data_IF_255073648794
#
_entry.id   IF_255073648794
#
_cell.length_a   1.000
_cell.length_b   1.000
_cell.length_c   1.000
_cell.angle_alpha   90.00
_cell.angle_beta   90.00
_cell.angle_gamma   90.00
#
_symmetry.space_group_name_H-M   'P 1'
#
loop_
_entity.id
_entity.type
_entity.pdbx_description
1 polymer ?
#
# COMPACT_ATOMS: atom_id res chain seq x y z
N UNK A 1 -22.01 29.46 -4.07
CA UNK A 1 -20.96 30.36 -4.33
C UNK A 1 -19.88 28.99 -4.51
N UNK A 2 -18.88 28.68 -5.10
CA UNK A 2 -18.00 27.54 -5.47
C UNK A 2 -17.27 27.61 -4.73
N UNK A 3 -17.09 26.61 -3.63
CA UNK A 3 -16.65 26.38 -3.26
C UNK A 3 -14.61 25.59 -3.09
N UNK A 4 -13.73 26.37 -3.93
CA UNK A 4 -12.14 26.18 -4.50
C UNK A 4 -11.92 25.29 -3.14
N UNK A 5 -11.44 23.97 -3.67
CA UNK A 5 -10.68 23.48 -2.60
C UNK A 5 -9.42 23.59 -3.00
N UNK A 6 -8.49 24.69 -1.91
CA UNK A 6 -7.33 25.15 -1.38
C UNK A 6 -6.13 23.33 -1.44
N UNK A 7 -5.72 23.53 -2.10
CA UNK A 7 -5.02 21.82 -2.55
C UNK A 7 -3.38 22.23 -2.10
N UNK A 8 -3.41 23.23 -0.87
CA UNK A 8 -2.07 23.31 -0.40
C UNK A 8 -2.03 23.09 1.24
N UNK A 9 -3.16 22.09 1.74
CA UNK A 9 -2.82 21.52 2.82
C UNK A 9 -1.51 19.86 2.78
N UNK A 10 -1.14 19.99 3.55
CA UNK A 10 -0.56 18.37 3.27
C UNK A 10 -1.35 17.65 3.88
N UNK A 11 -1.30 16.30 3.13
CA UNK A 11 -2.28 15.00 3.67
C UNK A 11 -1.78 15.12 5.04
N UNK A 12 -3.14 14.76 6.06
CA UNK A 12 -2.47 13.87 7.63
C UNK A 12 -1.16 13.08 7.85
N UNK A 13 -0.46 13.28 7.98
CA UNK A 13 0.72 12.42 8.14
C UNK A 13 -0.23 10.93 9.08
N UNK A 14 0.11 10.29 8.00
CA UNK A 14 -0.27 8.68 8.03
C UNK A 14 0.57 8.13 9.10
N UNK A 15 0.05 7.21 10.42
CA UNK A 15 0.97 5.94 10.29
C UNK A 15 1.20 4.98 9.51
N UNK A 16 2.58 5.31 9.10
CA UNK A 16 2.89 4.13 7.89
C UNK A 16 2.62 2.99 8.85
N UNK A 17 2.65 1.66 8.23
CA UNK A 17 1.99 0.38 8.45
C UNK A 17 1.37 -0.45 8.55
N UNK A 18 -0.27 -0.18 9.15
CA UNK A 18 -1.32 -0.62 8.57
C UNK A 18 -2.27 -0.12 7.58
N UNK A 19 -2.19 0.98 6.93
CA UNK A 19 -2.63 2.15 5.86
C UNK A 19 -3.90 2.35 6.65
N UNK A 20 -5.08 2.95 5.75
CA UNK A 20 -6.14 4.29 6.54
C UNK A 20 -6.57 3.63 7.89
N UNK A 21 -6.76 4.80 8.78
CA UNK A 21 -7.13 4.43 9.95
C UNK A 21 -8.90 4.49 9.92
N UNK A 22 -9.26 3.57 10.86
CA UNK A 22 -10.46 3.17 11.22
C UNK A 22 -11.59 5.11 11.41
N UNK A 23 -12.45 4.94 10.57
CA UNK A 23 -13.33 6.41 10.94
C UNK A 23 -12.54 7.73 10.08
N UNK A 24 -11.26 7.62 9.54
CA UNK A 24 -10.26 8.03 8.41
C UNK A 24 -11.39 8.61 7.31
N UNK A 25 -11.89 9.76 7.01
CA UNK A 25 -13.23 10.19 6.10
C UNK A 25 -12.14 11.26 5.36
N UNK A 26 -10.76 11.54 4.95
CA UNK A 26 -9.87 12.33 4.48
C UNK A 26 -10.12 11.78 2.89
N UNK A 27 -9.60 12.10 1.84
CA UNK A 27 -9.39 12.06 0.25
C UNK A 27 -8.45 10.90 0.36
N UNK A 28 -8.60 10.75 -0.90
CA UNK A 28 -7.13 9.24 -1.03
C UNK A 28 -6.29 9.70 -1.08
N UNK A 29 -5.40 9.96 -0.13
CA UNK A 29 -3.91 9.54 -0.84
C UNK A 29 -3.06 9.37 -2.04
N UNK A 30 -3.33 10.19 -3.09
CA UNK A 30 -2.54 9.84 -4.30
C UNK A 30 -0.98 10.16 -4.26
N UNK A 31 -0.50 11.13 -3.83
CA UNK A 31 0.94 11.09 -3.41
C UNK A 31 1.09 9.74 -2.51
N UNK A 32 1.35 9.16 -1.63
CA UNK A 32 1.51 7.53 -1.16
C UNK A 32 1.16 6.75 -2.09
N UNK A 33 -0.17 6.80 -2.93
CA UNK A 33 -0.32 5.53 -3.93
C UNK A 33 0.91 5.95 -4.63
N UNK A 34 1.52 6.78 -5.41
CA UNK A 34 2.30 6.97 -6.14
C UNK A 34 3.70 6.70 -5.64
N UNK A 35 3.56 6.71 -4.03
CA UNK A 35 5.19 6.33 -3.96
C UNK A 35 5.09 4.38 -3.78
N UNK A 36 4.06 4.43 -3.47
CA UNK A 36 3.51 2.62 -3.45
C UNK A 36 4.11 2.33 -4.28
N UNK A 37 3.51 2.90 -5.58
CA UNK A 37 3.75 2.29 -6.89
C UNK A 37 5.53 2.26 -7.60
N UNK A 38 5.94 3.00 -7.03
CA UNK A 38 7.26 3.33 -6.81
C UNK A 38 7.91 2.59 -6.15
N UNK A 39 7.82 2.35 -4.85
CA UNK A 39 8.62 1.04 -4.18
C UNK A 39 8.22 -0.50 -4.99
N UNK A 40 6.85 -0.52 -5.06
CA UNK A 40 7.00 -1.76 -6.27
C UNK A 40 7.89 -1.94 -7.50
N UNK A 41 7.85 -1.08 -8.27
CA UNK A 41 8.71 -0.80 -9.36
C UNK A 41 10.27 -1.18 -9.02
N UNK A 42 10.47 -0.21 -7.80
CA UNK A 42 11.93 -0.84 -7.46
C UNK A 42 12.42 -2.09 -7.00
N UNK A 43 11.45 -2.70 -6.26
CA UNK A 43 11.58 -3.99 -5.82
C UNK A 43 11.41 -5.27 -7.05
N UNK A 44 10.87 -4.73 -7.95
CA UNK A 44 11.18 -5.31 -9.47
C UNK A 44 12.34 -5.82 -9.65
N UNK A 45 13.23 -4.41 -10.20
CA UNK A 45 14.70 -4.14 -10.40
C UNK A 45 15.30 -4.65 -9.70
N UNK A 46 15.05 -4.25 -8.33
CA UNK A 46 15.83 -4.84 -7.40
C UNK A 46 16.20 -6.49 -7.05
N UNK A 47 15.02 -7.39 -7.60
CA UNK A 47 14.55 -8.63 -7.43
C UNK A 47 15.70 -9.11 -8.81
N UNK A 48 14.87 -8.42 -10.06
CA UNK A 48 15.78 -9.32 -10.80
C UNK A 48 17.30 -8.70 -10.98
N UNK A 49 17.78 -7.24 -10.34
CA UNK A 49 19.33 -7.46 -9.98
C UNK A 49 19.94 -8.21 -9.17
N UNK A 50 19.41 -8.61 -8.71
CA UNK A 50 19.95 -9.71 -7.52
C UNK A 50 19.90 -10.85 -8.02
N UNK A 51 18.94 -11.49 -8.72
CA UNK A 51 19.12 -12.57 -9.27
C UNK A 51 20.16 -12.88 -10.47
N UNK A 52 20.18 -11.37 -11.26
CA UNK A 52 21.25 -11.53 -12.21
C UNK A 52 22.71 -12.14 -11.74
N UNK A 53 22.96 -11.03 -10.82
CA UNK A 53 24.31 -11.23 -9.54
C UNK A 53 23.92 -12.72 -9.29
N UNK A 54 23.38 -13.26 -8.61
CA UNK A 54 23.50 -14.32 -7.64
C UNK A 54 23.86 -15.41 -8.55
N UNK A 55 24.60 -16.72 -8.07
CA UNK A 55 24.83 -17.84 -8.57
C UNK A 55 24.05 -18.04 -9.12
N UNK A 56 23.83 -19.64 -9.91
CA UNK A 56 22.86 -20.02 -10.95
C UNK A 56 21.98 -21.13 -9.38
N UNK A 57 22.80 -21.16 -8.46
CA UNK A 57 22.24 -22.62 -7.10
C UNK A 57 21.26 -21.52 -6.50
N UNK A 58 21.28 -20.42 -6.50
CA UNK A 58 20.26 -19.77 -5.78
C UNK A 58 19.64 -18.89 -6.63
N UNK A 59 19.60 -18.54 -7.93
CA UNK A 59 19.50 -17.44 -8.51
C UNK A 59 17.84 -18.55 -9.49
N UNK A 60 18.27 -19.92 -9.42
CA UNK A 60 17.70 -21.13 -10.77
C UNK A 60 17.80 -20.21 -12.07
N UNK A 61 19.02 -19.71 -12.36
CA UNK A 61 18.66 -18.58 -13.96
C UNK A 61 20.47 -19.20 -14.36
N UNK A 62 20.17 -20.04 -14.95
CA UNK A 62 21.68 -20.10 -15.67
C UNK A 62 22.36 -18.90 -16.77
N UNK A 63 23.39 -19.12 -16.78
CA UNK A 63 24.20 -17.88 -17.87
C UNK A 63 23.56 -17.42 -18.80
N UNK A 64 23.31 -18.40 -19.61
CA UNK A 64 22.14 -18.23 -20.89
C UNK A 64 21.27 -17.58 -20.88
N UNK A 65 20.48 -18.03 -19.69
CA UNK A 65 19.40 -16.84 -19.35
C UNK A 65 19.94 -15.89 -19.05
N UNK A 66 20.69 -15.18 -18.44
CA UNK A 66 20.88 -14.16 -17.96
C UNK A 66 21.44 -13.11 -19.71
N UNK A 67 22.05 -13.60 -20.23
CA UNK A 67 22.25 -13.24 -21.27
C UNK A 67 21.04 -12.90 -22.42
N UNK A 68 19.94 -13.60 -22.34
CA UNK A 68 19.19 -13.75 -23.31
C UNK A 68 18.17 -12.41 -22.89
N UNK A 69 18.64 -11.95 -21.27
CA UNK A 69 17.41 -10.58 -21.02
C UNK A 69 18.15 -9.29 -21.60
N UNK A 70 17.65 -9.40 -23.14
CA UNK A 70 17.62 -8.09 -23.81
C UNK A 70 16.36 -7.61 -23.91
N UNK A 71 16.52 -6.31 -24.09
CA UNK A 71 15.51 -4.93 -24.66
C UNK A 71 14.56 -5.57 -25.45
N UNK A 72 15.36 -6.48 -26.71
CA UNK A 72 14.59 -6.97 -28.02
C UNK A 72 13.27 -8.10 -27.60
N UNK A 73 14.03 -9.33 -26.48
CA UNK A 73 13.13 -10.35 -26.19
C UNK A 73 11.74 -9.35 -24.95
N UNK A 74 12.63 -8.76 -24.14
CA UNK A 74 11.34 -8.12 -23.50
C UNK A 74 10.05 -7.22 -24.50
N UNK A 75 10.80 -6.91 -25.39
CA UNK A 75 9.79 -5.92 -26.71
C UNK A 75 8.77 -6.97 -27.45
N UNK A 76 9.99 -8.17 -28.26
CA UNK A 76 9.05 -9.37 -28.41
C UNK A 76 7.93 -10.44 -27.55
N UNK A 77 8.05 -10.14 -26.43
CA UNK A 77 7.40 -10.70 -25.48
C UNK A 77 5.84 -9.76 -24.69
N UNK A 78 6.27 -8.46 -25.38
CA UNK A 78 4.88 -7.56 -25.00
C UNK A 78 4.22 -6.99 -26.36
N UNK A 79 4.72 -7.48 -27.38
CA UNK A 79 4.17 -7.49 -28.38
C UNK A 79 3.46 -8.60 -29.26
N UNK A 80 4.23 -9.56 -28.59
CA UNK A 80 3.32 -11.34 -28.64
C UNK A 80 2.88 -11.59 -27.63
N UNK A 81 1.50 -10.85 -27.27
CA UNK A 81 0.39 -11.54 -25.66
C UNK A 81 0.13 -12.91 -25.72
N UNK A 82 -0.06 -13.95 -25.24
CA UNK A 82 -0.44 -15.28 -25.41
C UNK A 82 -1.83 -15.71 -24.44
N UNK A 83 -1.67 -16.80 -24.66
CA UNK A 83 -3.29 -17.26 -23.50
C UNK A 83 -1.85 -18.49 -22.89
N UNK A 84 -1.34 -17.72 -21.48
CA UNK A 84 -0.17 -18.81 -20.78
C UNK A 84 -0.21 -20.12 -20.36
N UNK A 85 0.34 -20.78 -21.21
CA UNK A 85 0.27 -22.15 -20.98
C UNK A 85 0.91 -22.96 -19.01
N UNK A 86 0.98 -21.53 -18.52
CA UNK A 86 1.39 -21.97 -16.90
C UNK A 86 0.76 -22.58 -15.99
N UNK A 87 0.95 -23.44 -15.04
CA UNK A 87 0.16 -24.34 -13.61
C UNK A 87 -0.91 -23.13 -13.57
N UNK A 88 -2.05 -23.88 -13.36
CA UNK A 88 -3.36 -23.45 -13.42
C UNK A 88 -3.30 -22.63 -11.60
N UNK A 89 -2.38 -23.23 -10.81
CA UNK A 89 -2.90 -22.32 -9.52
C UNK A 89 -1.56 -21.26 -9.36
N UNK A 90 -0.90 -21.06 -10.44
CA UNK A 90 -0.22 -19.47 -10.55
C UNK A 90 -1.12 -18.63 -10.98
N UNK A 91 -1.93 -18.72 -12.26
CA UNK A 91 -2.77 -17.85 -12.83
C UNK A 91 -4.38 -17.84 -11.79
N UNK A 92 -4.61 -19.08 -11.06
CA UNK A 92 -5.85 -18.47 -10.49
C UNK A 92 -5.83 -18.71 -8.94
N UNK A 93 -4.40 -18.81 -8.71
CA UNK A 93 -4.79 -18.52 -6.85
C UNK A 93 -3.12 -17.20 -6.58
N UNK A 94 -1.53 -17.64 -7.04
CA UNK A 94 -1.11 -17.06 -6.79
C UNK A 94 -1.00 -15.22 -7.33
N UNK A 95 -1.19 -15.69 -8.37
CA UNK A 95 -1.65 -14.10 -9.05
C UNK A 95 -2.49 -13.27 -8.63
N UNK A 96 -3.86 -14.12 -8.14
CA UNK A 96 -5.19 -13.09 -7.59
C UNK A 96 -4.80 -12.81 -6.39
N UNK A 97 -3.87 -13.82 -5.44
CA UNK A 97 -3.38 -13.51 -4.48
C UNK A 97 -2.56 -11.82 -4.34
N UNK A 98 -1.74 -11.41 -5.63
CA UNK A 98 -0.66 -10.16 -5.77
C UNK A 98 -1.82 -9.45 -5.72
N UNK A 99 -2.93 -9.81 -6.96
CA UNK A 99 -3.75 -8.80 -6.90
C UNK A 99 -4.55 -8.40 -6.20
N UNK A 100 -4.66 -9.10 -5.06
CA UNK A 100 -5.69 -8.85 -3.47
C UNK A 100 -4.80 -7.96 -3.21
N UNK A 101 -3.48 -8.22 -2.99
CA UNK A 101 -2.50 -7.08 -2.19
C UNK A 101 -2.58 -5.98 -2.71
N UNK A 102 -2.89 -5.68 -3.57
CA UNK A 102 -2.23 -4.16 -4.77
C UNK A 102 -4.05 -3.72 -4.63
N UNK A 103 -4.83 -4.15 -4.44
CA UNK A 103 -6.03 -3.45 -4.26
C UNK A 103 -6.29 -3.16 -2.83
N UNK A 104 -5.97 -4.07 -1.59
CA UNK A 104 -6.00 -3.52 -0.09
C UNK A 104 -5.39 -2.22 0.05
N UNK A 105 -3.83 -2.27 -0.74
CA UNK A 105 -3.18 -1.43 -0.50
C UNK A 105 -3.64 -0.06 -1.33
N UNK A 106 -4.35 -0.04 -2.25
CA UNK A 106 -5.26 1.33 -2.70
C UNK A 106 -6.37 1.35 -1.78
N UNK A 107 -6.97 0.71 -1.55
CA UNK A 107 -8.29 1.11 -0.08
C UNK A 107 -7.74 1.61 1.01
N UNK A 108 -6.25 1.28 1.67
CA UNK A 108 -5.77 1.55 2.32
C UNK A 108 -5.11 2.65 2.38
N UNK A 109 -4.77 3.46 1.17
CA UNK A 109 -4.61 4.68 0.71
C UNK A 109 -6.23 5.82 0.39
N UNK A 110 -6.40 5.15 0.61
CA UNK A 110 -8.31 5.74 0.47
C UNK A 110 -9.14 5.64 -0.67
N UNK A 111 -8.54 4.94 -1.84
CA UNK A 111 -9.43 4.87 -3.14
C UNK A 111 -10.70 4.42 -2.49
N UNK A 112 -11.37 4.71 -3.55
CA UNK A 112 -12.57 3.67 -3.39
C UNK A 112 -12.87 2.34 -4.24
N UNK A 113 -13.92 1.22 -4.04
CA UNK A 113 -13.57 -0.26 -4.36
C UNK A 113 -13.29 -0.26 -5.83
N UNK A 114 -13.80 0.68 -6.82
CA UNK A 114 -13.60 0.73 -7.85
C UNK A 114 -12.24 1.55 -8.37
N UNK A 115 -11.78 2.48 -7.40
CA UNK A 115 -10.42 2.64 -7.43
C UNK A 115 -9.47 2.23 -7.27
N UNK A 116 -9.28 0.92 -5.96
CA UNK A 116 -8.28 0.46 -5.50
C UNK A 116 -8.38 -1.01 -6.89
N UNK A 117 -9.80 -1.52 -7.56
CA UNK A 117 -9.05 -2.26 -8.95
C UNK A 117 -9.31 -1.80 -9.78
N UNK A 118 -8.99 -0.51 -10.09
CA UNK A 118 -7.67 0.37 -11.05
C UNK A 118 -6.37 0.07 -10.73
N UNK A 119 -6.59 0.72 -9.63
CA UNK A 119 -4.88 0.32 -8.90
C UNK A 119 -4.38 -1.22 -8.93
N UNK A 120 -5.52 -2.12 -8.81
CA UNK A 120 -5.00 -3.83 -8.61
C UNK A 120 -4.75 -3.88 -10.72
N UNK A 121 -5.60 -3.49 -10.95
CA UNK A 121 -5.26 -3.89 -12.28
C UNK A 121 -3.81 -2.86 -13.14
N UNK A 122 -3.67 -1.32 -12.66
CA UNK A 122 -2.31 -0.93 -13.16
C UNK A 122 -1.20 -1.74 -12.61
N UNK A 123 -1.30 -2.37 -11.40
CA UNK A 123 0.21 -2.79 -10.45
C UNK A 123 0.45 -4.42 -11.09
N UNK A 124 -0.65 -4.82 -11.45
CA UNK A 124 -0.72 -6.04 -12.58
C UNK A 124 -0.70 -6.00 -13.87
N UNK A 125 -0.57 -4.36 -14.64
CA UNK A 125 -0.07 -4.86 -15.64
C UNK A 125 1.36 -4.61 -15.77
N UNK A 126 1.56 -3.30 -14.50
CA UNK A 126 3.29 -3.22 -14.81
C UNK A 126 3.85 -4.42 -14.60
N UNK A 127 3.37 -5.12 -13.68
CA UNK A 127 4.14 -6.45 -13.46
C UNK A 127 3.53 -7.45 -14.90
N UNK A 128 3.10 -7.56 -15.19
CA UNK A 128 2.80 -8.35 -16.03
C UNK A 128 3.93 -7.91 -18.14
N UNK A 129 3.34 -6.51 -18.10
CA UNK A 129 4.57 -5.93 -19.28
C UNK A 129 6.09 -4.99 -18.47
N UNK A 130 6.27 -5.39 -17.35
CA UNK A 130 7.33 -5.42 -16.55
C UNK A 130 8.65 -6.47 -16.47
N UNK A 131 8.56 -6.93 -15.50
CA UNK A 131 9.36 -8.40 -15.18
C UNK A 131 8.89 -9.49 -15.57
N UNK A 132 7.63 -9.87 -15.51
CA UNK A 132 7.21 -10.84 -16.57
C UNK A 132 7.37 -11.19 -17.65
N UNK A 133 7.17 -9.73 -18.47
CA UNK A 133 7.71 -9.75 -19.88
C UNK A 133 9.18 -9.82 -20.13
N UNK A 134 10.29 -9.88 -18.88
CA UNK A 134 11.40 -10.08 -19.49
C UNK A 134 11.57 -11.75 -19.69
N UNK A 135 10.70 -12.71 -18.76
CA UNK A 135 10.60 -13.59 -19.05
C UNK A 135 9.85 -14.90 -19.84
N UNK A 136 8.95 -13.80 -20.32
CA UNK A 136 7.63 -14.73 -20.64
C UNK A 136 7.02 -13.46 -21.59
N UNK A 137 6.07 -14.46 -22.77
CA UNK A 137 5.27 -13.55 -23.39
C UNK A 137 4.36 -13.04 -22.41
N UNK A 138 3.88 -11.51 -22.92
CA UNK A 138 2.37 -11.35 -21.76
C UNK A 138 1.62 -12.11 -21.82
N UNK A 139 0.86 -12.58 -20.28
CA UNK A 139 -0.66 -13.21 -20.39
C UNK A 139 -1.45 -12.13 -20.49
N UNK A 140 -2.53 -13.07 -21.29
CA UNK A 140 -3.65 -11.99 -21.05
C UNK A 140 -4.31 -12.60 -20.36
N UNK A 141 -4.78 -14.09 -19.69
CA UNK A 141 -5.52 -14.42 -18.58
C UNK A 141 -5.03 -14.10 -17.34
N UNK A 142 -4.15 -13.41 -16.76
CA UNK A 142 -3.17 -12.45 -15.70
C UNK A 142 -3.96 -11.37 -15.88
N UNK A 143 -3.57 -10.81 -16.91
CA UNK A 143 -4.37 -9.28 -17.20
C UNK A 143 -6.13 -9.11 -16.68
N UNK A 144 -6.51 -10.44 -16.77
CA UNK A 144 -7.93 -10.73 -15.95
C UNK A 144 -8.38 -10.59 -14.87
N UNK A 145 -8.04 -12.19 -14.88
CA UNK A 145 -7.95 -12.67 -13.60
C UNK A 145 -7.21 -12.56 -12.58
N UNK A 146 -6.20 -11.85 -12.12
CA UNK A 146 -5.29 -11.22 -11.39
C UNK A 146 -5.65 -9.86 -10.97
N UNK A 147 -5.80 -8.78 -11.60
CA UNK A 147 -6.88 -8.05 -10.85
C UNK A 147 -8.13 -8.31 -10.54
N UNK A 148 -8.86 -9.11 -11.47
CA UNK A 148 -10.17 -9.21 -11.38
C UNK A 148 -10.55 -10.28 -10.26
N UNK A 149 -10.16 -11.46 -10.02
CA UNK A 149 -10.50 -12.34 -9.05
C UNK A 149 -9.68 -12.00 -7.58
N UNK A 150 -8.45 -11.16 -7.57
CA UNK A 150 -7.68 -10.53 -6.79
C UNK A 150 -8.89 -9.42 -5.90
N UNK A 151 -9.40 -8.26 -6.77
CA UNK A 151 -10.01 -7.53 -6.37
C UNK A 151 -10.69 -7.79 -5.41
N UNK A 152 -11.81 -9.01 -5.58
CA UNK A 152 -12.70 -9.55 -4.93
C UNK A 152 -12.38 -10.05 -3.92
N UNK A 153 -11.14 -11.10 -3.68
CA UNK A 153 -10.66 -11.60 -2.25
C UNK A 153 -10.34 -10.51 -1.64
N UNK A 154 -9.97 -9.21 -2.06
CA UNK A 154 -9.06 -8.09 -1.08
C UNK A 154 -10.93 -7.45 -0.18
N UNK A 155 -11.71 -7.44 -1.86
CA UNK A 155 -12.96 -6.77 -0.67
C UNK A 155 -13.52 -7.76 0.30
N UNK A 156 -13.58 -9.39 0.14
CA UNK A 156 -13.83 -10.14 0.77
C UNK A 156 -12.75 -9.99 2.22
N UNK A 157 -12.00 -9.53 2.27
CA UNK A 157 -11.20 -9.49 3.47
C UNK A 157 -11.28 -7.99 4.27
N UNK A 158 -11.55 -6.84 3.29
CA UNK A 158 -11.95 -5.79 3.98
C UNK A 158 -12.39 -5.16 5.55
N UNK A 159 -13.46 -6.28 5.57
CA UNK A 159 -14.56 -6.53 7.01
C UNK A 159 -13.60 -7.11 7.38
N UNK A 160 -12.95 -7.76 7.33
CA UNK A 160 -12.02 -8.69 8.72
C UNK A 160 -11.04 -7.64 9.14
N UNK A 161 -10.01 -6.93 7.95
CA UNK A 161 -9.48 -5.59 8.49
C UNK A 161 -9.52 -5.01 9.28
N UNK A 162 -11.05 -4.53 9.11
CA UNK A 162 -11.96 -3.13 9.95
C UNK A 162 -11.70 -4.02 11.36
N UNK A 163 -12.58 -5.09 11.62
CA UNK A 163 -12.78 -6.08 12.58
C UNK A 163 -11.63 -5.39 13.75
N UNK A 164 -10.27 -6.59 12.82
CA UNK A 164 -8.76 -6.46 13.36
C UNK A 164 -8.89 -5.06 13.97
N UNK A 165 -8.88 -4.07 13.02
CA UNK A 165 -8.80 -2.85 13.50
C UNK A 165 -8.63 -2.17 14.75
N UNK A 166 -10.35 -2.56 14.66
CA UNK A 166 -11.46 -2.06 15.76
C UNK A 166 -10.93 -2.59 16.99
N UNK A 167 -10.21 -3.46 17.17
CA UNK A 167 -9.57 -4.21 18.51
C UNK A 167 -8.66 -3.24 19.38
N UNK A 168 -8.70 -3.30 20.79
CA UNK A 168 -7.84 -1.88 21.43
C UNK A 168 -6.08 -2.79 21.46
N UNK A 169 -6.10 -4.08 20.90
CA UNK A 169 -5.23 -5.07 20.97
C UNK A 169 -4.80 -6.19 20.16
N UNK A 170 -3.63 -6.26 19.35
CA UNK A 170 -3.78 -7.64 18.38
C UNK A 170 -3.47 -8.65 19.03
N UNK A 171 -3.29 -9.84 18.42
CA UNK A 171 -3.42 -11.16 18.50
C UNK A 171 -1.97 -11.50 17.23
N UNK A 172 -1.16 -12.10 17.55
CA UNK A 172 -0.19 -12.68 16.57
C UNK A 172 -0.79 -12.79 15.37
N UNK A 173 -2.55 -13.79 15.47
CA UNK A 173 -2.80 -13.83 13.84
C UNK A 173 -3.69 -12.63 13.44
N UNK A 174 -3.80 -11.81 14.41
CA UNK A 174 -4.25 -10.23 13.60
C UNK A 174 -3.63 -9.47 13.24
N UNK A 175 -2.05 -9.61 13.51
CA UNK A 175 -0.86 -8.77 12.60
C UNK A 175 -0.52 -9.98 11.59
N UNK A 176 -0.31 -11.05 11.83
CA UNK A 176 -0.48 -12.44 10.32
C UNK A 176 -1.53 -11.78 9.37
N UNK A 177 -2.59 -11.59 9.43
CA UNK A 177 -3.89 -11.32 8.48
C UNK A 177 -3.82 -10.39 8.05
N UNK A 178 -3.46 -9.17 8.81
CA UNK A 178 -2.91 -7.71 8.21
C UNK A 178 -1.86 -7.70 7.39
N UNK A 179 -0.50 -8.11 7.83
CA UNK A 179 0.63 -8.45 7.16
C UNK A 179 0.31 -9.04 5.39
N UNK A 180 -0.23 -10.27 5.64
CA UNK A 180 -0.49 -11.12 4.19
C UNK A 180 -1.06 -10.46 3.21
N UNK A 181 -2.63 -9.81 3.89
CA UNK A 181 -3.43 -9.07 2.81
C UNK A 181 -2.60 -7.88 2.35
N UNK A 182 -1.60 -6.88 2.97
CA UNK A 182 -0.96 -5.68 2.56
C UNK A 182 0.56 -5.76 3.00
N UNK A 183 1.17 -6.73 2.32
CA UNK A 183 2.50 -7.07 2.42
C UNK A 183 3.44 -5.69 2.17
N UNK A 184 2.92 -5.12 0.72
CA UNK A 184 3.66 -4.28 0.37
C UNK A 184 3.61 -2.69 1.26
N UNK A 185 2.46 -2.48 1.50
CA UNK A 185 2.37 -1.48 3.30
C UNK A 185 3.30 -1.81 4.15
N UNK A 186 3.34 -2.87 4.37
CA UNK A 186 4.14 -3.18 5.53
C UNK A 186 5.59 -3.23 4.92
N UNK A 187 6.11 -3.27 4.10
CA UNK A 187 7.42 -3.20 3.47
C UNK A 187 7.72 -2.04 3.28
N UNK A 188 6.99 -1.39 2.48
CA UNK A 188 7.19 0.34 2.38
C UNK A 188 7.31 0.81 3.54
N UNK A 189 6.50 0.68 4.49
CA UNK A 189 7.36 1.34 6.11
C UNK A 189 8.14 0.86 6.41
N UNK A 190 8.68 -0.24 6.61
CA UNK A 190 10.02 -0.71 6.59
C UNK A 190 11.03 -0.04 5.88
N UNK A 191 11.35 0.23 4.65
CA UNK A 191 11.57 0.51 3.84
C UNK A 191 11.78 1.84 4.13
N UNK A 192 10.73 3.06 4.48
CA UNK A 192 10.75 4.18 5.08
C UNK A 192 11.13 4.67 6.05
N UNK A 193 11.37 3.78 6.98
CA UNK A 193 12.14 3.64 8.20
C UNK A 193 13.49 3.58 8.15
N UNK A 194 13.57 2.74 6.95
CA UNK A 194 14.77 2.80 6.81
C UNK A 194 15.43 4.49 5.78
N UNK A 195 14.89 4.53 5.51
CA UNK A 195 15.64 5.61 4.29
C UNK A 195 15.04 7.57 5.57
N UNK A 196 14.21 6.98 6.23
CA UNK A 196 13.72 8.15 6.98
C UNK A 196 14.75 8.30 8.13
N UNK A 197 15.16 7.63 8.70
CA UNK A 197 16.09 7.23 9.97
C UNK A 197 17.35 7.80 9.58
N UNK A 198 18.17 7.84 8.09
CA UNK A 198 18.57 8.48 7.44
C UNK A 198 18.78 9.76 6.85
N UNK A 199 17.28 10.35 6.83
CA UNK A 199 17.39 12.01 7.11
C UNK A 199 15.73 12.25 7.84
N UNK A 200 16.40 13.22 8.59
CA UNK A 200 15.64 14.06 9.41
C UNK A 200 15.70 14.94 10.02
N UNK A 201 15.86 15.96 9.69
CA UNK A 201 16.11 17.36 10.90
C UNK A 201 14.57 18.94 10.62
N UNK A 202 13.89 18.72 11.79
CA UNK A 202 12.72 19.23 11.25
C UNK A 202 12.37 20.66 12.84
N UNK A 203 12.08 21.69 12.47
CA UNK A 203 11.87 22.38 13.70
C UNK A 203 10.97 23.22 13.42
N UNK A 204 9.79 22.95 14.44
CA UNK A 204 8.47 23.30 14.35
C UNK A 204 7.80 24.43 15.73
N UNK A 205 7.45 25.04 15.53
CA UNK A 205 6.84 26.12 16.70
C UNK A 205 4.91 25.89 16.54
N UNK A 206 4.62 25.57 17.47
CA UNK A 206 3.13 25.54 17.45
C UNK A 206 2.78 26.43 18.92
N UNK A 207 1.24 27.30 17.95
CA UNK A 207 0.48 28.16 19.36
C UNK A 207 -1.05 27.20 19.44
N UNK A 208 -1.68 26.96 20.03
CA UNK A 208 -3.09 26.41 19.79
C UNK A 208 -3.74 27.31 21.06
N UNK A 209 -4.86 27.95 20.33
CA UNK A 209 -5.82 29.43 21.22
C UNK A 209 -7.12 27.90 21.19
N UNK A 210 -7.83 28.47 22.59
CA UNK A 210 -8.96 27.60 23.02
C UNK A 210 -10.31 28.36 22.12
N UNK A 211 -10.47 26.76 21.33
CA UNK A 211 -12.29 26.97 20.78
C UNK A 211 -13.02 26.50 22.18
N UNK A 212 -13.37 27.45 22.17
CA UNK A 212 -15.38 27.22 22.60
C UNK A 212 -16.23 26.95 21.94
N UNK A 213 -16.73 25.73 21.23
CA UNK A 213 -17.46 25.15 21.04
C UNK A 213 -18.77 24.96 21.52
N UNK A 214 -20.15 26.05 21.39
CA UNK A 214 -21.14 25.34 21.73
C UNK A 214 -21.73 24.33 20.76
N UNK A 215 -22.37 22.96 21.03
CA UNK A 215 -23.31 22.04 20.36
C UNK A 215 -24.59 21.95 20.97
N UNK A 216 -25.52 22.43 20.09
CA UNK A 216 -26.99 22.13 20.49
C UNK A 216 -27.09 20.61 20.30
N UNK A 217 -27.59 20.18 21.66
CA UNK A 217 -27.71 18.63 22.12
C UNK A 217 -28.86 18.29 21.41
N UNK A 218 -29.56 17.43 20.52
CA UNK A 218 -30.94 17.25 20.38
C UNK A 218 -31.30 15.50 19.93
N UNK A 219 -30.83 15.14 20.32
CA UNK A 219 -30.84 13.48 19.73
C UNK A 219 -30.98 12.79 20.97
N UNK A 220 -31.63 12.64 21.86
CA UNK A 220 -32.07 11.88 23.50
C UNK A 220 -31.57 10.62 23.68
N UNK A 221 -31.23 9.84 22.67
CA UNK A 221 -30.77 7.83 22.56
C UNK A 221 -29.77 7.55 21.87
N UNK A 222 -28.66 8.31 22.03
CA UNK A 222 -27.36 7.75 21.83
C UNK A 222 -26.49 6.82 23.15
N UNK A 223 -25.81 5.88 23.21
CA UNK A 223 -25.58 5.08 24.35
C UNK A 223 -24.36 5.60 24.34
N UNK A 224 -23.55 6.71 23.61
CA UNK A 224 -22.11 6.96 23.74
C UNK A 224 -22.41 8.58 24.36
N UNK A 225 -22.31 8.54 25.37
CA UNK A 225 -22.17 9.68 26.61
C UNK A 225 -20.79 9.34 27.20
N UNK A 226 -19.34 10.54 26.46
CA UNK A 226 -18.51 10.66 27.20
C UNK A 226 -17.50 12.11 27.99
N UNK A 227 -18.08 11.99 29.35
CA UNK A 227 -18.23 13.09 29.96
C UNK A 227 -16.68 13.93 29.59
N UNK A 228 -16.79 14.92 29.02
CA UNK A 228 -15.80 15.91 28.37
C UNK A 228 -15.44 16.74 29.97
N UNK A 229 -14.26 16.81 30.62
CA UNK A 229 -14.12 17.42 31.32
C UNK A 229 -12.55 18.24 30.32
N UNK A 230 -12.66 19.59 30.81
CA UNK A 230 -11.37 20.74 30.07
C UNK A 230 -10.41 20.50 30.75
N UNK A 231 -9.59 19.89 30.00
CA UNK A 231 -7.92 19.68 30.54
C UNK A 231 -7.30 20.86 29.58
N UNK A 232 -7.59 22.17 30.44
CA UNK A 232 -6.60 23.04 29.65
C UNK A 232 -4.86 22.56 30.44
N UNK A 233 -4.16 22.24 29.26
CA UNK A 233 -2.44 22.84 29.72
C UNK A 233 -2.03 24.07 28.04
N UNK A 234 -1.70 24.87 28.98
CA UNK A 234 -0.58 25.25 28.17
C UNK A 234 0.91 24.80 28.01
N UNK A 235 1.35 24.34 27.19
CA UNK A 235 2.69 24.05 26.94
C UNK A 235 3.56 24.48 25.78
N UNK A 236 4.75 24.98 25.82
CA UNK A 236 5.43 25.72 25.09
C UNK A 236 7.00 24.41 25.21
N UNK A 237 6.70 23.76 23.77
CA UNK A 237 7.89 22.88 24.13
C UNK A 237 8.58 22.57 23.05
N UNK A 238 9.93 22.43 23.08
CA UNK A 238 10.60 21.75 21.80
C UNK A 238 11.00 20.26 22.44
N UNK A 239 10.42 19.20 21.79
CA UNK A 239 10.80 18.25 21.86
C UNK A 239 12.22 17.48 20.90
N UNK A 240 13.50 17.11 21.57
CA UNK A 240 14.62 16.47 20.94
C UNK A 240 14.12 15.17 21.25
N UNK A 241 13.94 13.96 20.42
CA UNK A 241 13.47 12.68 20.62
C UNK A 241 15.21 12.01 19.77
N UNK A 242 16.16 11.87 20.52
CA UNK A 242 16.81 11.40 20.10
C UNK A 242 17.06 9.75 20.73
N UNK A 243 17.13 9.00 19.87
CA UNK A 243 17.21 7.40 20.64
C UNK A 243 18.05 6.83 19.75
N UNK A 244 19.46 5.83 20.31
CA UNK A 244 20.59 5.49 19.72
C UNK A 244 19.99 3.83 20.31
N UNK A 245 20.36 3.37 19.36
CA UNK A 245 20.83 1.75 19.25
C UNK A 245 21.51 1.04 18.36
#
# INVERSE_FOLDING_TARGET
GNVILDSSEPPPERPYGYGRELGDTSPADYPGLRKDAGYFFGYQFFIVGLLYVLPEEISAWTDEQKEEYTVNKWWDNVTHPRWDPDEWYINYILHPYWGMTYYTRGRERGLSETGAFWYSFTLSSIYEFGLEALFEPVSIQDMIFTPGLGSLLGWYFEDTRREIKSQSSYSFWDQTVLVLTDPLGTLNTIVDGWIETDSELELRSFYRSPSFGIYDDRDWNSPYRQRIDPLVNDYLGLQLTVHWQ
#
